data_IF_324412286028
#
_entry.id   IF_324412286028
#
_cell.length_a   1.000
_cell.length_b   1.000
_cell.length_c   1.000
_cell.angle_alpha   90.00
_cell.angle_beta   90.00
_cell.angle_gamma   90.00
#
_symmetry.space_group_name_H-M   'P 1'
#
loop_
_entity.id
_entity.type
_entity.pdbx_description
1 polymer ?
#
# COMPACT_ATOMS: atom_id res chain seq x y z
N UNK A 1 11.55 5.54 -21.51
CA UNK A 1 11.61 6.49 -21.68
C UNK A 1 12.40 7.03 -20.85
N UNK A 2 13.83 7.44 -20.66
CA UNK A 2 14.63 8.00 -19.49
C UNK A 2 13.90 8.84 -18.37
N UNK A 3 13.48 9.14 -18.87
CA UNK A 3 12.76 10.28 -17.91
C UNK A 3 11.44 9.62 -16.85
N UNK A 4 10.66 8.53 -17.72
CA UNK A 4 9.53 8.10 -16.96
C UNK A 4 10.37 6.75 -15.81
N UNK A 5 11.42 6.23 -16.33
CA UNK A 5 12.61 5.31 -15.67
C UNK A 5 12.96 5.60 -14.53
N UNK A 6 13.60 7.16 -14.46
CA UNK A 6 13.99 7.82 -13.65
C UNK A 6 12.54 8.22 -12.13
N UNK A 7 11.51 8.43 -13.18
CA UNK A 7 10.42 9.23 -12.23
C UNK A 7 9.87 7.96 -11.49
N UNK A 8 9.96 6.84 -12.17
CA UNK A 8 9.30 5.44 -11.27
C UNK A 8 10.55 5.33 -9.79
N UNK A 9 11.89 5.50 -10.63
CA UNK A 9 13.00 5.57 -9.58
C UNK A 9 12.92 6.53 -8.25
N UNK A 10 12.53 7.22 -9.02
CA UNK A 10 12.25 8.41 -7.39
C UNK A 10 11.48 7.98 -6.79
N UNK A 11 10.08 7.98 -7.41
CA UNK A 11 8.83 7.59 -6.28
C UNK A 11 9.22 6.51 -5.46
N UNK A 12 9.56 5.15 -5.83
CA UNK A 12 10.51 3.99 -5.22
C UNK A 12 11.16 4.58 -4.11
N UNK A 13 12.09 5.30 -4.57
CA UNK A 13 13.01 5.93 -3.23
C UNK A 13 11.67 6.90 -2.33
N UNK A 14 11.72 7.87 -2.67
CA UNK A 14 10.51 8.48 -1.55
C UNK A 14 9.65 7.73 -1.13
N UNK A 15 9.22 6.31 -1.90
CA UNK A 15 8.07 5.92 -0.89
C UNK A 15 8.89 4.90 0.24
N UNK A 16 10.00 5.02 -0.06
CA UNK A 16 10.87 4.04 1.09
C UNK A 16 11.54 4.76 2.05
N UNK A 17 11.56 6.15 2.09
CA UNK A 17 11.97 7.40 2.59
C UNK A 17 10.63 7.18 3.67
N UNK A 18 9.74 7.71 3.13
CA UNK A 18 8.32 7.40 4.14
C UNK A 18 8.36 6.91 5.49
N UNK A 19 9.08 5.54 4.95
CA UNK A 19 9.56 4.69 6.12
C UNK A 19 10.54 5.20 7.61
N UNK A 20 11.39 6.12 6.78
CA UNK A 20 12.85 5.89 7.75
C UNK A 20 12.12 7.28 8.79
N UNK A 21 12.89 7.76 9.59
CA UNK A 21 13.15 9.09 10.53
C UNK A 21 12.80 10.06 9.88
N UNK A 22 12.17 11.11 10.02
CA UNK A 22 11.99 12.57 8.87
C UNK A 22 13.90 13.08 9.14
N UNK A 23 14.50 13.14 10.03
CA UNK A 23 15.87 13.70 10.20
C UNK A 23 16.84 12.83 8.85
N UNK A 24 16.81 11.62 8.65
CA UNK A 24 17.71 10.68 8.00
C UNK A 24 17.27 11.07 6.65
N UNK A 25 15.60 11.16 6.47
CA UNK A 25 14.94 10.84 5.26
C UNK A 25 15.19 12.01 4.83
N UNK A 26 15.44 13.38 5.26
CA UNK A 26 15.24 15.13 4.92
C UNK A 26 16.50 15.51 3.79
N UNK A 27 17.50 14.36 4.13
CA UNK A 27 19.18 15.07 3.49
C UNK A 27 18.54 14.44 2.12
N UNK A 28 18.29 13.24 1.92
CA UNK A 28 18.01 12.39 1.08
C UNK A 28 16.74 13.13 -0.11
N UNK A 29 16.12 13.55 0.55
CA UNK A 29 14.67 14.16 0.35
C UNK A 29 14.80 15.81 -0.62
N UNK A 30 15.98 16.02 -0.16
CA UNK A 30 15.91 17.79 -0.96
C UNK A 30 17.27 17.09 -2.13
N UNK A 31 17.94 15.89 -2.01
CA UNK A 31 18.39 15.45 -3.16
C UNK A 31 17.75 14.77 -4.54
N UNK A 32 16.89 14.30 -4.11
CA UNK A 32 15.61 13.90 -5.30
C UNK A 32 14.80 15.22 -5.44
N UNK A 33 14.71 16.23 -4.55
CA UNK A 33 13.95 17.48 -4.83
C UNK A 33 14.77 18.20 -6.16
N UNK A 34 16.35 18.42 -5.70
CA UNK A 34 16.54 18.92 -6.81
C UNK A 34 16.51 18.53 -8.42
N UNK A 35 16.67 17.17 -8.28
CA UNK A 35 16.31 15.63 -9.75
C UNK A 35 14.86 16.24 -10.18
N UNK A 36 13.93 16.17 -9.17
CA UNK A 36 12.63 16.47 -9.49
C UNK A 36 12.41 17.96 -9.89
N UNK A 37 13.24 18.89 -9.59
CA UNK A 37 13.14 20.33 -10.23
C UNK A 37 14.17 20.08 -11.91
N UNK A 38 15.46 19.55 -11.56
CA UNK A 38 15.78 19.34 -13.28
C UNK A 38 14.76 18.46 -13.89
N UNK A 39 14.23 17.71 -14.04
CA UNK A 39 12.93 16.82 -14.48
C UNK A 39 12.07 17.80 -15.32
N UNK A 40 11.82 18.91 -14.34
CA UNK A 40 10.43 19.80 -14.49
C UNK A 40 11.06 21.15 -15.19
N UNK A 41 12.25 21.27 -14.95
CA UNK A 41 13.05 22.02 -16.06
C UNK A 41 13.20 21.78 -17.66
N UNK A 42 12.73 20.11 -18.10
CA UNK A 42 12.96 19.96 -18.90
C UNK A 42 11.45 20.31 -19.92
N UNK A 43 10.31 20.46 -19.11
CA UNK A 43 9.12 20.64 -19.65
C UNK A 43 9.32 22.18 -20.34
N UNK A 44 8.49 22.43 -21.41
CA UNK A 44 7.98 23.82 -22.41
C UNK A 44 6.88 23.81 -22.47
N UNK A 45 5.99 25.03 -21.96
CA UNK A 45 4.35 25.10 -21.62
C UNK A 45 4.03 24.17 -20.90
N UNK A 46 4.32 23.95 -19.71
CA UNK A 46 4.15 22.04 -18.80
C UNK A 46 3.98 21.18 -19.44
N UNK A 47 4.86 20.99 -21.05
CA UNK A 47 4.58 19.63 -21.81
C UNK A 47 6.10 19.27 -22.04
N UNK A 48 6.35 17.93 -21.79
CA UNK A 48 7.26 16.89 -22.20
C UNK A 48 7.91 17.27 -23.67
N UNK A 49 8.75 17.52 -24.54
CA UNK A 49 8.54 18.16 -25.80
C UNK A 49 9.34 17.27 -26.46
N UNK A 50 9.67 16.41 -27.71
CA UNK A 50 10.52 16.04 -28.08
C UNK A 50 11.41 17.25 -28.63
N UNK A 51 13.02 17.32 -28.44
CA UNK A 51 14.03 18.49 -29.12
C UNK A 51 14.01 18.20 -30.63
N UNK A 52 14.00 17.49 -31.44
CA UNK A 52 14.06 17.68 -32.62
C UNK A 52 12.82 17.88 -33.55
N UNK A 53 11.80 17.54 -32.73
CA UNK A 53 10.37 18.26 -34.18
C UNK A 53 9.32 19.45 -33.16
N UNK A 54 10.07 18.86 -31.70
CA UNK A 54 9.08 20.02 -30.68
C UNK A 54 7.79 19.63 -30.98
N UNK A 55 7.15 18.70 -30.83
CA UNK A 55 5.97 17.27 -30.58
C UNK A 55 5.93 17.09 -29.21
N UNK A 56 4.64 16.75 -28.76
CA UNK A 56 4.37 16.16 -27.58
C UNK A 56 4.93 14.93 -27.61
N UNK A 57 5.86 14.64 -26.41
CA UNK A 57 6.44 13.22 -26.57
C UNK A 57 5.45 12.27 -25.97
N UNK A 58 5.15 10.97 -26.33
CA UNK A 58 4.59 9.98 -26.33
C UNK A 58 4.02 10.00 -25.01
N UNK A 59 3.03 9.36 -24.25
CA UNK A 59 3.05 8.92 -22.82
C UNK A 59 3.04 10.18 -21.65
N UNK A 60 3.12 11.72 -22.25
CA UNK A 60 2.89 13.13 -21.71
C UNK A 60 2.31 12.99 -20.53
N UNK A 61 0.99 12.63 -20.36
CA UNK A 61 -0.33 12.53 -19.30
C UNK A 61 0.06 11.89 -18.17
N UNK A 62 1.00 10.40 -18.34
CA UNK A 62 1.18 9.30 -17.37
C UNK A 62 2.70 10.01 -16.72
N UNK A 63 3.61 10.51 -17.61
CA UNK A 63 4.74 11.10 -17.10
C UNK A 63 4.60 12.51 -16.35
N UNK A 64 3.91 13.38 -16.54
CA UNK A 64 3.27 14.48 -15.92
C UNK A 64 2.48 14.02 -14.80
N UNK A 65 1.74 12.94 -15.07
CA UNK A 65 0.83 12.42 -13.30
C UNK A 65 2.08 11.76 -12.77
N UNK A 66 2.59 11.35 -13.58
CA UNK A 66 3.94 10.67 -12.22
C UNK A 66 4.80 11.42 -12.04
N UNK A 67 5.30 12.64 -12.39
CA UNK A 67 5.73 13.69 -11.59
C UNK A 67 5.45 14.48 -10.43
N UNK A 68 4.00 15.05 -11.40
CA UNK A 68 3.04 15.63 -9.96
C UNK A 68 2.90 14.50 -8.37
N UNK A 69 2.73 13.17 -8.71
CA UNK A 69 2.81 12.27 -7.61
C UNK A 69 4.49 12.07 -6.87
N UNK A 70 5.19 12.11 -7.24
CA UNK A 70 6.57 12.79 -7.10
C UNK A 70 6.79 13.86 -6.03
N UNK A 71 6.67 14.81 -6.57
CA UNK A 71 6.44 15.97 -5.91
C UNK A 71 5.45 16.47 -4.56
N UNK A 72 4.04 15.90 -4.75
CA UNK A 72 3.00 15.79 -3.29
C UNK A 72 4.14 14.87 -2.72
N UNK A 73 4.34 13.28 -3.23
CA UNK A 73 5.37 12.46 -2.46
C UNK A 73 6.35 13.39 -1.26
N UNK A 74 6.85 13.65 -2.18
CA UNK A 74 8.41 15.08 -1.68
C UNK A 74 7.80 15.73 -0.44
N UNK A 75 6.77 16.60 -0.96
CA UNK A 75 6.11 17.86 -0.23
C UNK A 75 5.35 17.23 1.19
N UNK A 76 5.14 16.05 1.01
CA UNK A 76 4.42 15.09 2.35
C UNK A 76 5.64 14.44 3.24
N UNK A 77 6.66 14.39 2.80
CA UNK A 77 7.97 13.54 3.12
C UNK A 77 8.33 14.68 3.44
N UNK A 78 8.96 16.38 3.30
CA UNK A 78 9.18 17.29 3.85
C UNK A 78 8.21 18.33 4.87
N UNK A 79 7.28 18.24 4.74
CA UNK A 79 6.53 18.73 5.81
C UNK A 79 6.75 18.31 7.12
N UNK A 80 7.70 19.28 7.73
CA UNK A 80 8.31 19.38 8.90
C UNK A 80 7.52 19.42 10.10
N UNK A 81 8.67 18.69 11.54
CA UNK A 81 7.94 18.50 12.34
C UNK A 81 8.28 19.18 13.62
N UNK A 82 9.34 19.79 12.75
CA UNK A 82 9.98 21.13 13.73
C UNK A 82 8.88 22.15 14.00
N UNK A 83 8.48 22.49 12.92
CA UNK A 83 7.36 23.61 13.51
C UNK A 83 6.16 23.00 14.69
N UNK A 84 5.99 21.79 15.00
CA UNK A 84 5.83 21.44 15.84
C UNK A 84 6.14 21.79 17.53
N UNK A 85 5.44 22.36 18.31
CA UNK A 85 5.93 22.71 19.68
C UNK A 85 6.03 21.72 20.75
N UNK A 86 6.60 21.65 21.48
CA UNK A 86 8.01 20.34 22.08
C UNK A 86 5.84 19.98 23.41
N UNK A 87 5.06 20.53 23.24
CA UNK A 87 4.03 20.07 23.84
C UNK A 87 2.75 19.19 23.22
N UNK A 88 3.12 19.39 21.80
CA UNK A 88 2.34 18.92 20.43
C UNK A 88 3.14 17.89 19.74
N UNK A 89 4.63 17.82 20.32
CA UNK A 89 5.35 16.44 19.58
C UNK A 89 4.63 15.22 19.81
N UNK A 90 4.41 14.58 20.69
CA UNK A 90 3.35 13.89 21.51
C UNK A 90 2.44 13.20 20.43
N UNK A 91 1.53 14.21 20.16
CA UNK A 91 0.23 14.20 18.89
C UNK A 91 0.94 13.65 17.05
N UNK A 92 2.09 14.49 17.33
CA UNK A 92 2.39 14.50 15.62
C UNK A 92 3.08 13.15 15.99
N UNK A 93 4.23 12.30 16.79
CA UNK A 93 4.64 11.00 16.48
C UNK A 93 3.45 10.30 16.58
N UNK A 94 2.37 10.17 17.48
CA UNK A 94 1.24 9.42 17.01
C UNK A 94 0.59 9.43 16.31
N UNK A 95 0.32 10.65 14.73
CA UNK A 95 0.07 10.94 13.84
C UNK A 95 1.01 10.53 13.18
N UNK A 96 2.44 10.15 12.81
CA UNK A 96 3.19 9.67 12.25
C UNK A 96 3.53 8.29 12.12
N UNK A 97 3.48 7.88 13.38
CA UNK A 97 3.12 6.23 13.56
C UNK A 97 1.74 5.74 13.11
N UNK A 98 0.70 6.65 13.11
CA UNK A 98 -0.56 5.90 12.22
C UNK A 98 -0.36 5.84 10.98
N UNK A 99 0.21 6.78 10.20
CA UNK A 99 0.34 6.93 8.69
C UNK A 99 1.44 6.41 8.48
N UNK A 100 2.55 5.67 8.96
CA UNK A 100 3.42 4.42 8.56
C UNK A 100 2.92 2.84 8.81
N UNK A 101 1.51 3.11 9.82
CA UNK A 101 1.52 1.73 9.54
C UNK A 101 0.29 1.42 8.70
N UNK A 102 -0.84 2.64 8.28
CA UNK A 102 -1.59 2.66 7.47
C UNK A 102 -0.68 2.29 5.73
N UNK A 103 0.11 3.55 6.14
CA UNK A 103 1.37 3.10 4.34
C UNK A 103 1.90 1.64 3.90
N UNK A 104 2.25 1.01 5.43
CA UNK A 104 2.46 0.07 5.01
C UNK A 104 1.22 -1.16 4.81
N UNK A 105 0.05 -1.23 5.51
CA UNK A 105 -0.94 -1.78 5.15
C UNK A 105 -1.50 -1.70 3.92
N UNK A 106 -1.47 -0.57 3.03
CA UNK A 106 -1.96 -0.17 1.73
C UNK A 106 -0.82 -1.19 1.03
N UNK A 107 0.87 -1.20 1.27
CA UNK A 107 1.58 -2.16 0.71
C UNK A 107 1.19 -3.49 0.39
N UNK A 108 1.12 -3.75 1.68
CA UNK A 108 1.67 -5.06 2.07
C UNK A 108 0.22 -6.56 1.96
N UNK A 109 -1.22 -5.69 2.66
CA UNK A 109 -2.05 -6.03 2.85
C UNK A 109 -3.68 -5.81 2.68
N UNK A 110 -3.68 -4.61 1.10
CA UNK A 110 -4.52 -4.13 0.65
C UNK A 110 -6.01 -5.36 0.72
N UNK A 111 -5.39 -6.50 0.27
CA UNK A 111 -6.28 -7.84 -0.03
C UNK A 111 -6.93 -8.36 0.98
N UNK A 112 -6.37 -8.17 2.56
CA UNK A 112 -6.80 -8.86 3.14
C UNK A 112 -7.08 -8.52 4.69
N UNK A 113 -7.22 -6.86 4.21
CA UNK A 113 -7.66 -6.00 5.72
C UNK A 113 -9.45 -6.24 5.28
N UNK A 114 -9.85 -5.99 7.03
CA UNK A 114 -11.02 -6.59 7.65
C UNK A 114 -11.23 -4.80 7.68
N UNK A 115 -12.84 -4.26 8.11
CA UNK A 115 -13.11 -3.16 8.15
C UNK A 115 -13.22 -3.41 9.46
N UNK A 116 -13.19 -4.02 10.70
CA UNK A 116 -12.39 -4.09 11.75
C UNK A 116 -10.74 -3.84 11.87
N UNK A 117 -10.46 -4.23 11.54
CA UNK A 117 -8.97 -4.11 11.06
C UNK A 117 -8.78 -2.27 11.83
N UNK A 118 -9.32 -1.55 10.35
CA UNK A 118 -9.38 -0.36 10.06
C UNK A 118 -10.11 0.75 11.08
N UNK A 119 -11.20 -0.09 11.71
CA UNK A 119 -12.37 0.34 13.02
C UNK A 119 -11.04 1.08 13.61
N UNK A 120 -9.85 0.68 14.35
CA UNK A 120 -9.35 1.02 15.55
C UNK A 120 -8.22 2.09 14.46
N UNK A 121 -8.06 2.05 14.06
CA UNK A 121 -7.33 3.30 13.20
C UNK A 121 -8.42 4.46 13.51
N UNK A 122 -9.63 4.44 12.69
CA UNK A 122 -10.43 5.32 12.49
C UNK A 122 -11.30 6.08 13.97
N UNK A 123 -11.43 4.95 15.04
CA UNK A 123 -11.57 5.59 16.43
C UNK A 123 -10.18 6.07 16.91
N UNK A 124 -9.04 5.68 16.66
CA UNK A 124 -7.86 6.97 16.94
C UNK A 124 -7.83 7.99 16.54
N UNK A 125 -8.06 8.35 15.42
CA UNK A 125 -8.07 9.45 14.56
C UNK A 125 -9.13 10.02 14.91
N UNK A 126 -10.65 9.78 15.43
CA UNK A 126 -11.57 10.54 15.65
C UNK A 126 -11.16 10.75 17.11
N UNK A 127 -10.38 10.26 18.03
CA UNK A 127 -10.16 10.62 19.61
C UNK A 127 -8.94 11.60 18.96
N UNK A 128 -8.20 11.89 17.89
CA UNK A 128 -7.33 12.66 17.87
C UNK A 128 -7.95 14.30 17.25
N UNK A 129 -8.97 13.90 16.74
CA UNK A 129 -9.94 15.05 15.91
C UNK A 129 -10.92 15.53 17.41
N UNK A 130 -11.27 14.79 18.06
CA UNK A 130 -11.82 15.53 18.94
C UNK A 130 -10.75 16.43 19.84
N UNK A 131 -9.52 15.90 19.87
CA UNK A 131 -8.42 17.16 20.97
C UNK A 131 -8.82 18.39 19.91
N UNK A 132 -8.99 18.86 18.84
CA UNK A 132 -9.41 20.28 18.61
C UNK A 132 -10.58 20.89 19.13
N UNK A 133 -10.24 21.84 19.43
CA UNK A 133 -11.58 22.76 19.69
C UNK A 133 -11.49 23.87 18.41
N UNK A 134 -12.90 24.54 18.32
CA UNK A 134 -12.91 25.05 17.32
C UNK A 134 -12.12 24.58 15.71
N UNK A 135 -11.76 23.45 15.56
CA UNK A 135 -10.95 23.25 14.29
C UNK A 135 -9.45 23.35 14.89
N UNK A 136 -9.15 23.63 15.71
CA UNK A 136 -7.70 24.10 16.25
C UNK A 136 -7.24 23.51 16.84
N UNK A 137 -5.95 22.61 17.35
CA UNK A 137 -4.78 22.12 18.19
C UNK A 137 -4.42 22.99 19.51
N UNK A 138 -4.73 22.97 20.67
CA UNK A 138 -4.09 23.68 21.48
C UNK A 138 -3.39 23.51 22.27
N UNK A 139 -2.29 24.26 22.53
CA UNK A 139 -0.83 23.65 23.18
C UNK A 139 -1.17 23.87 24.85
N UNK A 140 -0.53 23.39 25.47
CA UNK A 140 -0.43 22.58 27.44
C UNK A 140 -0.98 23.96 27.76
N UNK A 141 -0.85 25.72 27.16
CA UNK A 141 -1.95 26.67 27.88
C UNK A 141 -2.95 26.88 27.35
N UNK A 142 -3.87 25.55 26.67
CA UNK A 142 -4.83 25.87 26.06
C UNK A 142 -5.16 27.00 25.04
N UNK A 143 -4.17 27.81 24.25
CA UNK A 143 -4.35 28.40 23.72
C UNK A 143 -3.76 27.89 22.14
N UNK A 144 -4.68 28.35 21.12
CA UNK A 144 -3.68 27.58 19.72
C UNK A 144 -2.51 27.75 19.18
N UNK A 145 -2.38 26.63 19.09
CA UNK A 145 -0.98 26.20 18.42
C UNK A 145 -0.64 27.24 17.22
N UNK A 146 0.39 27.36 16.91
CA UNK A 146 1.26 28.43 16.11
C UNK A 146 0.44 27.80 14.49
N UNK A 147 0.66 28.69 13.71
CA UNK A 147 -0.33 28.29 12.72
C UNK A 147 0.67 27.21 11.78
N UNK A 148 1.94 27.18 11.46
CA UNK A 148 2.38 25.66 10.99
C UNK A 148 2.34 24.66 11.44
N UNK A 149 2.41 24.65 12.86
CA UNK A 149 2.09 23.57 13.78
C UNK A 149 0.46 22.70 13.23
N UNK A 150 -0.42 24.12 13.14
CA UNK A 150 -1.92 23.63 12.98
C UNK A 150 -1.73 23.17 11.20
N UNK A 151 -1.12 23.66 10.66
CA UNK A 151 -1.35 23.16 9.30
C UNK A 151 -0.38 21.91 9.30
N UNK A 152 0.55 21.67 9.46
CA UNK A 152 1.31 20.05 9.65
C UNK A 152 0.30 19.36 10.32
N UNK A 153 0.01 19.57 11.40
CA UNK A 153 -1.04 18.33 12.26
C UNK A 153 -2.33 18.42 11.57
N UNK A 154 -2.82 19.21 11.26
CA UNK A 154 -3.81 19.02 10.20
C UNK A 154 -3.80 17.77 8.40
N UNK A 155 -2.91 18.23 8.56
CA UNK A 155 -2.64 18.06 7.01
C UNK A 155 -1.88 16.63 7.24
N UNK A 156 -0.91 15.89 8.55
CA UNK A 156 -1.12 14.82 8.81
C UNK A 156 -2.59 13.86 9.05
N UNK A 157 -3.51 14.32 9.85
CA UNK A 157 -4.96 13.87 10.30
C UNK A 157 -5.11 13.33 9.14
N UNK A 158 -5.73 14.50 8.21
CA UNK A 158 -6.30 14.39 6.77
C UNK A 158 -5.12 13.25 5.67
N UNK A 159 -4.09 13.11 5.84
CA UNK A 159 -3.31 11.98 5.28
C UNK A 159 -3.53 10.65 6.09
N UNK A 160 -4.31 10.37 7.42
CA UNK A 160 -4.24 9.30 7.74
C UNK A 160 -5.71 9.05 7.01
N UNK A 161 -6.77 10.09 7.28
CA UNK A 161 -8.11 9.41 7.17
C UNK A 161 -7.96 9.51 5.61
N UNK A 162 -7.00 9.91 4.36
CA UNK A 162 -7.39 9.38 3.09
C UNK A 162 -7.17 8.32 2.71
N UNK A 163 -5.31 7.71 3.91
CA UNK A 163 -4.85 6.66 3.57
C UNK A 163 -6.50 5.51 4.11
N UNK A 164 -6.81 5.65 5.35
CA UNK A 164 -8.46 5.01 6.04
C UNK A 164 -8.90 4.41 4.32
N UNK A 165 -9.54 5.69 4.16
CA UNK A 165 -10.10 5.80 2.94
C UNK A 165 -9.67 4.97 1.26
N UNK A 166 -8.93 5.19 0.60
CA UNK A 166 -8.17 4.26 0.66
C UNK A 166 -8.21 2.86 0.48
N UNK A 167 -7.97 2.84 1.70
CA UNK A 167 -7.66 1.46 2.37
C UNK A 167 -9.12 0.04 2.59
N UNK A 168 -10.58 1.16 2.82
CA UNK A 168 -11.62 0.92 2.89
C UNK A 168 -11.96 0.74 1.39
N UNK A 169 -11.60 1.27 0.47
CA UNK A 169 -11.98 1.83 -0.89
C UNK A 169 -11.73 0.72 -1.50
N UNK A 170 -10.91 -0.12 -1.44
CA UNK A 170 -9.81 -0.95 -2.08
C UNK A 170 -9.76 -2.27 -1.05
N UNK A 171 -10.22 -2.95 -0.36
CA UNK A 171 -10.49 -4.01 0.44
C UNK A 171 -11.43 -4.50 0.56
N UNK A 172 -11.54 -5.61 -0.69
CA UNK A 172 -13.05 -6.75 -0.16
C UNK A 172 -12.68 -6.63 0.59
N UNK A 173 -13.76 -7.13 1.18
CA UNK A 173 -13.84 -7.73 2.83
C UNK A 173 -14.48 -9.17 2.72
N UNK A 174 -13.35 -10.01 3.11
CA UNK A 174 -13.26 -11.37 3.27
C UNK A 174 -13.99 -11.81 4.67
N UNK A 175 -14.98 -11.95 4.48
CA UNK A 175 -15.86 -12.66 5.87
C UNK A 175 -14.69 -13.33 6.73
N UNK A 176 -14.94 -13.87 8.40
CA UNK A 176 -14.37 -14.11 9.37
C UNK A 176 -14.48 -15.66 9.02
N UNK A 177 -15.26 -16.32 8.54
CA UNK A 177 -15.98 -17.68 8.14
C UNK A 177 -14.77 -17.96 7.04
N UNK A 178 -14.67 -17.05 5.68
CA UNK A 178 -13.24 -16.95 4.78
C UNK A 178 -12.13 -17.27 5.52
N UNK A 179 -11.87 -16.65 6.36
CA UNK A 179 -10.49 -16.25 6.62
C UNK A 179 -9.71 -17.20 6.97
N UNK A 180 -9.99 -18.25 7.33
CA UNK A 180 -9.04 -19.64 7.40
C UNK A 180 -8.90 -20.55 6.42
N UNK A 181 -10.03 -20.21 5.44
CA UNK A 181 -9.45 -20.89 3.92
C UNK A 181 -8.59 -20.24 2.96
N UNK A 182 -8.82 -18.65 3.34
CA UNK A 182 -8.22 -17.73 2.65
C UNK A 182 -6.63 -17.73 2.82
N UNK A 183 -6.26 -17.84 4.35
CA UNK A 183 -4.46 -17.83 4.73
C UNK A 183 -4.32 -19.35 4.27
N UNK A 184 -4.86 -20.30 4.50
CA UNK A 184 -4.55 -21.52 3.97
C UNK A 184 -3.62 -22.03 2.65
N UNK A 185 -4.87 -21.06 1.42
CA UNK A 185 -4.41 -21.32 0.52
C UNK A 185 -3.36 -20.05 -0.13
N UNK A 186 -3.25 -18.87 0.82
CA UNK A 186 -2.29 -18.03 0.81
C UNK A 186 -0.85 -18.41 0.84
N UNK A 187 -0.81 -18.91 2.05
CA UNK A 187 0.50 -19.88 2.53
C UNK A 187 1.10 -21.04 1.56
N UNK A 188 -0.22 -21.52 0.64
CA UNK A 188 0.06 -22.81 -0.05
C UNK A 188 0.53 -22.27 -1.67
N UNK A 189 0.18 -21.15 -1.82
CA UNK A 189 0.38 -20.35 -2.81
C UNK A 189 1.93 -19.68 -3.10
N UNK A 190 2.48 -19.49 -1.65
CA UNK A 190 3.85 -19.24 -1.62
C UNK A 190 4.33 -20.15 -1.44
N UNK A 191 4.53 -21.45 -0.98
CA UNK A 191 5.11 -22.20 -0.97
C UNK A 191 4.91 -22.84 -2.49
N UNK A 192 4.38 -22.58 -3.69
CA UNK A 192 4.34 -23.30 -4.59
C UNK A 192 4.87 -22.94 -5.79
N UNK A 193 5.08 -21.12 -5.81
CA UNK A 193 6.08 -20.18 -6.05
C UNK A 193 7.64 -20.19 -5.72
N UNK A 194 7.72 -20.51 -4.26
CA UNK A 194 9.25 -21.00 -4.14
C UNK A 194 9.74 -22.44 -4.38
N UNK A 195 8.66 -23.03 -4.58
CA UNK A 195 8.92 -24.71 -5.61
C UNK A 195 9.18 -24.36 -6.61
N UNK A 196 8.42 -23.41 -7.40
CA UNK A 196 8.59 -23.32 -8.75
C UNK A 196 10.07 -22.00 -9.15
N UNK A 197 10.40 -21.55 -8.28
CA UNK A 197 11.66 -20.76 -8.05
C UNK A 197 12.88 -21.59 -7.74
N UNK A 198 12.97 -22.41 -6.72
CA UNK A 198 13.93 -23.23 -6.26
C UNK A 198 14.01 -24.19 -6.32
N UNK A 199 13.28 -24.98 -6.60
CA UNK A 199 12.24 -26.31 -6.61
C UNK A 199 13.57 -27.00 -8.42
N UNK A 200 14.53 -27.91 -7.71
CA UNK A 200 15.24 -28.31 -9.06
C UNK A 200 14.51 -29.47 -9.66
N UNK A 201 15.09 -30.32 -9.92
CA UNK A 201 13.89 -31.26 -10.87
C UNK A 201 12.97 -32.24 -9.34
N UNK A 202 11.96 -31.56 -9.41
CA UNK A 202 10.70 -32.16 -9.14
C UNK A 202 9.97 -33.61 -9.53
N UNK A 203 9.79 -34.52 -8.81
CA UNK A 203 8.88 -35.43 -9.01
C UNK A 203 7.36 -35.28 -8.83
N UNK A 204 6.35 -36.37 -9.36
CA UNK A 204 5.06 -36.03 -9.44
C UNK A 204 4.84 -36.64 -7.64
N UNK A 205 5.52 -36.75 -6.85
CA UNK A 205 5.56 -37.24 -5.69
C UNK A 205 5.74 -36.21 -4.53
N UNK A 206 6.92 -35.25 -5.19
CA UNK A 206 7.23 -34.31 -4.22
C UNK A 206 6.36 -32.95 -4.11
N UNK A 207 5.46 -32.93 -5.07
CA UNK A 207 4.42 -32.55 -5.35
C UNK A 207 2.62 -32.84 -4.73
N UNK A 208 2.95 -34.00 -4.18
CA UNK A 208 1.72 -34.72 -3.76
C UNK A 208 1.69 -33.80 -2.57
N UNK A 209 1.61 -33.48 -1.65
CA UNK A 209 1.79 -32.99 0.07
C UNK A 209 0.45 -31.63 -0.50
N UNK A 210 1.44 -30.85 -1.77
CA UNK A 210 0.70 -29.56 -2.40
C UNK A 210 -1.08 -30.17 -2.83
N UNK A 211 -0.76 -30.72 -3.72
CA UNK A 211 -2.39 -31.17 -4.10
C UNK A 211 -3.23 -31.57 -2.97
N UNK A 212 -2.77 -32.54 -2.10
CA UNK A 212 -3.54 -33.18 -1.37
C UNK A 212 -3.94 -32.03 -0.62
N UNK A 213 -3.01 -31.16 0.02
CA UNK A 213 -3.93 -29.56 0.24
C UNK A 213 -5.09 -29.16 -0.12
N UNK A 214 -4.60 -28.79 -1.44
CA UNK A 214 -5.22 -27.90 -2.27
C UNK A 214 -7.13 -28.43 -2.03
N UNK A 215 -6.50 -30.12 -2.88
CA UNK A 215 -8.05 -30.83 -2.60
C UNK A 215 -9.07 -30.71 -1.41
N UNK A 216 -7.67 -31.03 -0.63
CA UNK A 216 -8.38 -30.61 0.92
C UNK A 216 -9.57 -29.62 1.47
N UNK A 217 -8.59 -28.16 0.61
CA UNK A 217 -9.49 -26.68 0.72
C UNK A 217 -10.52 -26.91 -0.06
N UNK A 218 -10.55 -27.41 -1.21
CA UNK A 218 -11.19 -27.63 -2.54
C UNK A 218 -13.00 -28.23 -1.89
N UNK A 219 -12.54 -29.63 -1.03
CA UNK A 219 -13.78 -30.23 -0.37
C UNK A 219 -14.66 -29.06 0.45
N UNK A 220 -13.90 -28.29 0.98
CA UNK A 220 -14.84 -27.74 2.21
C UNK A 220 -15.91 -26.56 1.38
N UNK A 221 -16.21 -26.81 -0.41
CA UNK A 221 -17.10 -26.10 -1.15
C UNK A 221 -18.25 -27.25 -1.23
N UNK A 222 -19.37 -26.47 -1.10
CA UNK A 222 -20.68 -27.14 -1.56
C UNK A 222 -21.18 -26.19 -3.17
N UNK A 223 -21.69 -27.19 -3.87
CA UNK A 223 -22.33 -26.51 -4.97
C UNK A 223 -21.21 -25.20 -5.74
N UNK A 224 -19.78 -25.72 -4.91
CA UNK A 224 -18.43 -25.02 -5.89
C UNK A 224 -18.48 -23.31 -5.40
N UNK A 225 -19.08 -23.42 -4.11
CA UNK A 225 -19.27 -21.76 -3.62
C UNK A 225 -18.80 -22.69 -1.83
N UNK A 226 -17.59 -21.33 -1.28
CA UNK A 226 -17.56 -21.51 0.37
C UNK A 226 -18.93 -21.30 1.07
N UNK A 227 -19.66 -21.67 2.12
CA UNK A 227 -20.72 -21.45 3.12
C UNK A 227 -20.12 -21.35 4.52
N UNK A 228 -20.53 -20.43 5.36
CA UNK A 228 -20.72 -19.98 6.41
C UNK A 228 -21.80 -21.16 7.29
N UNK A 229 -21.31 -20.85 8.34
CA UNK A 229 -22.19 -22.20 9.47
C UNK A 229 -23.73 -22.01 9.17
N UNK A 230 -24.39 -20.86 8.61
CA UNK A 230 -25.61 -20.64 8.31
C UNK A 230 -25.99 -21.32 7.02
N UNK A 231 -25.12 -21.06 6.31
CA UNK A 231 -25.33 -21.53 4.52
C UNK A 231 -25.69 -20.82 3.60
N UNK A 232 -24.93 -19.31 4.48
CA UNK A 232 -24.63 -18.24 3.16
C UNK A 232 -23.70 -18.09 2.67
N UNK A 233 -23.49 -17.44 1.12
CA UNK A 233 -22.14 -17.34 0.54
C UNK A 233 -21.99 -16.04 1.64
N UNK A 234 -20.27 -16.35 2.03
CA UNK A 234 -20.05 -15.19 2.85
C UNK A 234 -19.57 -13.82 1.84
N UNK A 235 -19.45 -12.71 2.25
CA UNK A 235 -18.76 -11.99 1.52
C UNK A 235 -16.67 -11.79 1.19
N UNK A 236 -16.41 -11.45 0.21
CA UNK A 236 -14.99 -11.77 -0.15
C UNK A 236 -15.04 -13.54 -0.79
N UNK A 237 -16.09 -14.15 -1.09
CA UNK A 237 -16.25 -15.32 -2.22
C UNK A 237 -15.21 -15.45 -3.38
N UNK A 238 -14.98 -14.32 -3.48
CA UNK A 238 -14.84 -13.82 -5.13
C UNK A 238 -13.24 -13.90 -4.91
N UNK A 239 -12.34 -13.32 -4.14
CA UNK A 239 -11.00 -13.35 -3.95
C UNK A 239 -10.48 -15.15 -3.06
N UNK A 240 -11.22 -15.09 -2.61
CA UNK A 240 -10.86 -16.78 -2.00
C UNK A 240 -10.98 -17.87 -3.37
N UNK A 241 -11.94 -17.41 -3.77
CA UNK A 241 -12.22 -18.73 -5.29
C UNK A 241 -10.79 -18.10 -6.45
N UNK A 242 -10.55 -17.14 -6.63
CA UNK A 242 -9.19 -16.36 -7.50
C UNK A 242 -8.40 -16.83 -6.99
N UNK A 243 -8.00 -17.22 -5.74
CA UNK A 243 -6.63 -17.36 -5.01
C UNK A 243 -6.65 -18.68 -5.16
N UNK A 244 -8.16 -19.59 -4.97
CA UNK A 244 -7.74 -20.71 -5.43
C UNK A 244 -7.24 -21.74 -6.68
N UNK A 245 -8.10 -21.31 -7.37
CA UNK A 245 -8.09 -21.45 -8.96
C UNK A 245 -6.45 -20.94 -9.04
N UNK A 246 -5.85 -19.67 -8.82
CA UNK A 246 -4.34 -19.52 -9.13
C UNK A 246 -3.44 -20.40 -8.47
N UNK A 247 -3.98 -21.07 -7.39
CA UNK A 247 -3.02 -22.39 -6.85
C UNK A 247 -3.17 -23.43 -7.75
N UNK A 248 -4.89 -24.07 -8.30
CA UNK A 248 -4.61 -24.66 -9.26
C UNK A 248 -3.73 -24.78 -10.12
N UNK A 249 -3.42 -23.31 -10.83
CA UNK A 249 -2.74 -22.95 -12.33
C UNK A 249 -1.40 -23.47 -11.97
N UNK A 250 -0.99 -22.64 -10.78
CA UNK A 250 0.58 -22.89 -10.64
C UNK A 250 1.00 -24.39 -10.09
N UNK A 251 -0.02 -25.30 -9.49
CA UNK A 251 0.23 -26.52 -9.26
C UNK A 251 0.41 -27.48 -10.62
N UNK A 252 -0.43 -26.58 -11.83
CA UNK A 252 -1.03 -27.71 -12.82
C UNK A 252 0.78 -27.30 -13.89
N UNK A 253 0.98 -25.92 -13.72
CA UNK A 253 2.32 -25.59 -14.21
C UNK A 253 3.57 -26.15 -13.77
N UNK A 254 3.70 -26.89 -12.49
CA UNK A 254 4.68 -27.29 -11.78
C UNK A 254 4.48 -28.55 -12.43
N UNK A 255 3.14 -29.43 -12.71
CA UNK A 255 3.16 -30.80 -13.16
C UNK A 255 3.75 -30.87 -14.61
N UNK A 256 3.38 -29.70 -15.23
CA UNK A 256 3.49 -30.16 -16.99
C UNK A 256 5.28 -29.77 -17.22
N UNK A 257 5.78 -29.06 -16.27
CA UNK A 257 7.60 -28.76 -16.24
C UNK A 257 8.29 -30.31 -15.90
N UNK A 258 7.67 -31.33 -14.91
CA UNK A 258 8.03 -32.22 -14.67
C UNK A 258 7.67 -33.03 -16.27
N UNK A 259 6.81 -33.03 -17.20
CA UNK A 259 6.43 -33.75 -18.52
C UNK A 259 7.29 -33.51 -19.46
N UNK A 260 8.65 -32.18 -19.47
CA UNK A 260 8.99 -31.61 -20.73
C UNK A 260 10.64 -32.30 -20.30
N UNK A 261 10.96 -32.33 -18.99
CA UNK A 261 12.36 -33.51 -18.60
C UNK A 261 12.68 -34.71 -18.70
#
# INVERSE_FOLDING_TARGET
MPTYEELVSIRRRLTALSFVAHDLAIVEAKELQRRLIEIDDLRVNDRFVNAEDGTVSEGQTQVVGLLEECFDCLHDLMAEGSAVSKDLMPLYDRLMEIRIQLEKLLLTSRWTLRETDLWSYQVQLQDIDAMRRNGQFKDATGEPAPQQAQAVLNFLLHKCYNLVYKLLSSSEPVAESLMPVHNQLRTLRRCLLEVKKYGGPLSARDLYPYQMKLSSIDNLRTDGKFLDDEGHIPEGQGVVMSLLNECYDLMYELMAAEVDE
#
